data_IF_352303054190
#
_entry.id   IF_352303054190
#
_cell.length_a   1.000
_cell.length_b   1.000
_cell.length_c   1.000
_cell.angle_alpha   90.00
_cell.angle_beta   90.00
_cell.angle_gamma   90.00
#
_symmetry.space_group_name_H-M   'P 1'
#
loop_
_entity.id
_entity.type
_entity.pdbx_description
1 polymer ?
#
# COMPACT_ATOMS: atom_id res chain seq x y z
N UNK A 1 7.57 36.46 21.40
CA UNK A 1 6.52 35.68 20.76
C UNK A 1 6.08 36.44 19.35
N UNK A 2 6.09 35.78 18.20
CA UNK A 2 5.86 36.76 16.70
C UNK A 2 4.80 36.18 16.10
N UNK A 3 3.50 36.77 15.43
CA UNK A 3 2.61 36.28 14.49
C UNK A 3 3.08 36.33 12.89
N UNK A 4 3.04 35.39 12.42
CA UNK A 4 3.54 35.23 11.08
C UNK A 4 2.67 34.58 10.02
N UNK A 5 2.38 35.57 8.95
CA UNK A 5 1.82 34.46 7.82
C UNK A 5 2.79 33.23 7.25
N UNK A 6 2.32 32.77 5.71
CA UNK A 6 2.89 31.78 5.79
C UNK A 6 4.49 32.35 4.69
N UNK A 7 4.50 33.57 4.15
CA UNK A 7 5.53 34.62 3.68
C UNK A 7 6.75 34.57 4.33
N UNK A 8 5.81 35.52 5.80
CA UNK A 8 7.04 35.65 6.82
C UNK A 8 7.62 34.54 7.37
N UNK A 9 7.22 33.74 7.68
CA UNK A 9 7.38 32.31 8.57
C UNK A 9 8.62 32.20 7.42
N UNK A 10 8.19 31.90 6.05
CA UNK A 10 9.11 31.35 4.85
C UNK A 10 10.64 32.26 5.11
N UNK A 11 10.61 33.56 5.47
CA UNK A 11 11.62 34.23 5.61
C UNK A 11 12.46 34.25 6.80
N UNK A 12 11.69 34.44 7.76
CA UNK A 12 12.41 33.92 9.24
C UNK A 12 12.96 32.74 8.94
N UNK A 13 12.16 31.43 9.08
CA UNK A 13 12.50 29.96 8.48
C UNK A 13 14.08 29.88 7.82
N UNK A 14 14.22 30.91 6.54
CA UNK A 14 15.40 31.16 5.99
C UNK A 14 16.25 31.66 6.47
N UNK A 15 16.09 32.53 7.68
CA UNK A 15 16.96 33.70 8.24
C UNK A 15 18.34 32.29 9.61
N UNK A 16 16.95 31.95 9.80
CA UNK A 16 17.32 31.05 11.44
C UNK A 16 18.26 30.10 10.66
N UNK A 17 17.32 28.84 9.28
CA UNK A 17 18.46 27.90 8.89
C UNK A 17 19.90 28.78 8.43
N UNK A 18 20.17 29.73 8.16
CA UNK A 18 21.45 29.97 7.94
C UNK A 18 22.76 30.17 9.05
N UNK A 19 21.97 30.22 10.06
CA UNK A 19 22.42 30.75 11.55
C UNK A 19 22.52 29.61 12.10
N UNK A 20 21.66 28.24 12.40
CA UNK A 20 21.77 27.01 12.94
C UNK A 20 22.64 26.11 12.53
N UNK A 21 23.11 25.48 13.37
CA UNK A 21 24.10 23.92 13.31
C UNK A 21 23.57 22.93 13.16
N UNK A 22 21.81 23.05 13.74
CA UNK A 22 20.74 21.96 14.38
C UNK A 22 19.36 22.36 13.39
N UNK A 23 18.42 21.80 13.02
CA UNK A 23 17.11 21.76 12.94
C UNK A 23 15.85 20.46 13.11
N UNK A 24 15.42 20.41 13.17
CA UNK A 24 14.27 19.70 13.80
C UNK A 24 12.71 19.92 12.65
N UNK A 25 12.80 19.38 12.17
CA UNK A 25 11.03 19.76 11.56
C UNK A 25 10.02 18.37 12.16
N UNK A 26 8.58 18.76 12.08
CA UNK A 26 7.57 18.05 12.53
C UNK A 26 6.48 18.49 12.03
N UNK A 27 6.46 18.06 10.69
CA UNK A 27 5.45 18.97 9.69
C UNK A 27 4.80 18.05 8.58
N UNK A 28 3.78 17.50 9.31
CA UNK A 28 2.18 16.62 8.27
C UNK A 28 3.30 16.40 6.68
N UNK A 29 2.84 17.50 5.86
CA UNK A 29 2.78 17.77 4.69
C UNK A 29 4.14 18.32 3.66
N UNK A 30 4.57 17.76 2.89
CA UNK A 30 5.82 18.60 2.30
C UNK A 30 5.63 18.18 0.59
N UNK A 31 5.47 19.71 -0.04
CA UNK A 31 5.27 19.80 -1.48
C UNK A 31 6.40 20.14 -1.97
N UNK A 32 6.16 20.26 -3.51
CA UNK A 32 7.36 20.61 -4.32
C UNK A 32 8.09 21.79 -4.33
N UNK A 33 9.73 21.58 -3.90
CA UNK A 33 10.92 22.44 -3.70
C UNK A 33 10.62 22.75 -2.18
N UNK A 34 9.79 22.13 -1.08
CA UNK A 34 10.15 21.75 -0.01
C UNK A 34 11.74 21.72 0.34
N UNK A 35 12.81 21.09 -0.28
CA UNK A 35 14.15 20.66 0.15
C UNK A 35 14.71 22.12 -0.31
N UNK A 36 14.44 23.03 -1.39
CA UNK A 36 14.82 24.46 -1.48
C UNK A 36 14.82 25.27 -0.41
N UNK A 37 13.60 25.01 0.43
CA UNK A 37 13.79 25.40 2.09
C UNK A 37 15.06 25.17 2.87
N UNK A 38 15.28 23.94 2.60
CA UNK A 38 16.29 23.23 3.44
C UNK A 38 17.89 23.59 2.97
N UNK A 39 17.72 23.89 1.87
CA UNK A 39 19.04 24.03 1.15
C UNK A 39 19.97 24.98 1.44
N UNK A 40 19.49 25.92 2.43
CA UNK A 40 20.58 27.24 2.83
C UNK A 40 21.16 26.76 4.08
N UNK A 41 21.31 25.24 4.55
CA UNK A 41 21.73 24.73 5.50
C UNK A 41 23.24 24.68 5.55
N UNK A 42 24.27 25.16 7.16
CA UNK A 42 25.72 24.51 7.39
C UNK A 42 25.34 23.06 8.60
N UNK A 43 24.28 22.47 8.37
CA UNK A 43 24.48 21.77 9.80
C UNK A 43 22.74 20.25 9.32
N UNK A 44 23.02 19.69 10.75
CA UNK A 44 22.13 18.19 10.92
C UNK A 44 20.52 18.97 11.09
N UNK A 45 19.63 18.24 10.03
CA UNK A 45 18.58 18.06 9.70
C UNK A 45 17.85 17.24 10.15
N UNK A 46 16.32 17.23 10.68
CA UNK A 46 15.73 15.96 10.94
C UNK A 46 14.67 16.23 11.00
N UNK A 47 13.96 15.49 10.07
CA UNK A 47 12.08 15.65 9.88
C UNK A 47 11.36 14.27 10.13
N UNK A 48 10.50 14.41 11.05
CA UNK A 48 9.27 13.85 10.50
C UNK A 48 7.93 14.14 9.89
N UNK A 49 7.05 13.15 8.78
CA UNK A 49 6.04 13.86 8.04
C UNK A 49 5.65 12.51 8.16
N UNK A 50 4.34 12.35 7.81
CA UNK A 50 3.64 11.67 7.46
C UNK A 50 3.26 11.47 5.73
N UNK A 51 4.33 11.02 5.11
CA UNK A 51 4.69 10.02 4.17
C UNK A 51 3.24 9.13 2.99
N UNK A 52 3.36 8.38 4.23
CA UNK A 52 1.83 7.35 3.56
C UNK A 52 0.61 8.80 2.84
N UNK A 53 -0.16 9.13 4.13
CA UNK A 53 -0.79 9.66 3.93
C UNK A 53 -1.48 10.60 2.36
N UNK A 54 -0.13 10.13 1.53
CA UNK A 54 -0.96 11.06 0.09
C UNK A 54 -0.20 12.38 0.00
N UNK A 55 -0.71 13.00 0.73
CA UNK A 55 -0.61 14.69 1.14
C UNK A 55 1.03 15.01 1.13
N UNK A 56 2.21 13.83 1.45
CA UNK A 56 3.83 14.54 1.17
C UNK A 56 3.58 13.95 -0.26
N UNK A 57 4.72 15.09 -0.79
CA UNK A 57 5.24 14.37 -1.90
C UNK A 57 6.59 13.52 -1.40
N UNK A 58 6.56 12.11 -2.45
CA UNK A 58 7.68 11.37 -2.11
C UNK A 58 8.82 11.75 -2.85
N UNK A 59 8.81 12.49 -3.88
CA UNK A 59 10.16 12.68 -4.76
C UNK A 59 10.59 13.87 -3.94
N UNK A 60 10.36 15.13 -3.05
CA UNK A 60 10.81 15.83 -2.29
C UNK A 60 11.69 15.29 -0.83
N UNK A 61 11.02 13.90 -0.59
CA UNK A 61 11.63 13.02 0.65
C UNK A 61 12.77 12.10 0.04
N UNK A 62 12.32 11.64 -1.33
CA UNK A 62 13.78 11.40 -1.84
C UNK A 62 15.02 12.39 -2.02
N UNK A 63 14.94 13.57 -2.32
CA UNK A 63 15.57 13.95 -2.96
C UNK A 63 16.33 14.72 -1.15
N UNK A 64 15.68 15.00 -0.22
CA UNK A 64 16.16 15.41 1.44
C UNK A 64 17.08 13.79 1.47
N UNK A 65 16.55 12.78 1.53
CA UNK A 65 17.55 11.94 1.87
C UNK A 65 18.61 11.78 1.27
N UNK A 66 18.64 12.38 -0.49
CA UNK A 66 19.85 12.30 -0.98
C UNK A 66 20.80 13.51 -0.30
N UNK A 67 20.22 14.34 -0.09
CA UNK A 67 20.89 15.53 0.79
C UNK A 67 21.57 15.49 2.32
N UNK A 68 21.19 14.27 2.50
CA UNK A 68 21.66 13.70 3.96
C UNK A 68 20.95 14.34 4.57
N UNK A 69 19.43 14.61 4.63
CA UNK A 69 18.57 14.98 5.63
C UNK A 69 18.12 13.97 5.98
N UNK A 70 17.99 13.49 7.50
CA UNK A 70 17.41 12.56 8.19
C UNK A 70 15.81 12.56 8.28
N UNK A 71 15.08 11.28 7.78
CA UNK A 71 13.57 11.53 7.46
C UNK A 71 12.75 10.61 7.92
N UNK A 72 12.01 10.43 8.66
CA UNK A 72 11.15 9.63 9.32
C UNK A 72 9.87 9.50 9.37
N UNK A 73 8.86 8.25 8.97
CA UNK A 73 7.51 8.31 8.89
C UNK A 73 7.00 8.45 10.58
N UNK A 74 6.09 9.33 10.39
CA UNK A 74 5.08 9.07 11.44
C UNK A 74 3.23 9.09 10.91
N UNK A 75 2.92 7.79 11.13
CA UNK A 75 1.42 7.67 10.54
C UNK A 75 0.50 8.69 11.22
N UNK A 76 -0.25 9.28 10.88
CA UNK A 76 -1.69 10.26 11.22
C UNK A 76 -0.65 11.43 12.03
N UNK A 77 0.42 12.11 11.35
CA UNK A 77 0.94 13.18 11.70
C UNK A 77 0.32 14.24 11.19
N UNK A 78 -0.01 15.51 12.22
CA UNK A 78 -0.52 16.46 11.79
C UNK A 78 -0.12 17.65 11.95
N UNK A 79 0.78 17.68 12.92
CA UNK A 79 1.74 19.10 13.20
C UNK A 79 2.38 19.37 12.38
N UNK A 80 2.68 21.08 12.77
CA UNK A 80 3.06 21.51 11.67
C UNK A 80 4.31 22.57 12.66
N UNK A 81 5.37 22.20 13.06
CA UNK A 81 6.51 23.01 13.76
C UNK A 81 7.57 22.39 13.78
N UNK A 82 8.57 23.57 13.90
CA UNK A 82 10.12 23.34 13.88
C UNK A 82 10.71 24.02 14.52
N UNK A 83 11.83 23.59 15.66
CA UNK A 83 13.21 23.51 16.03
C UNK A 83 14.58 24.20 15.31
N UNK A 84 15.17 25.46 15.34
CA UNK A 84 15.53 25.53 14.27
C UNK A 84 16.85 26.32 15.14
N UNK A 85 17.86 25.97 16.02
CA UNK A 85 19.23 26.69 16.44
C UNK A 85 18.11 26.76 18.32
N UNK A 86 17.97 28.28 18.38
CA UNK A 86 17.54 29.42 19.40
C UNK A 86 16.44 29.68 19.19
N UNK A 87 15.46 29.26 17.41
CA UNK A 87 14.32 29.65 17.41
C UNK A 87 13.26 28.60 17.04
N UNK A 88 12.01 28.69 17.01
CA UNK A 88 11.53 27.87 16.98
C UNK A 88 9.50 28.39 16.06
N UNK A 89 8.92 27.57 15.46
CA UNK A 89 7.67 28.26 15.01
C UNK A 89 6.58 26.78 15.31
N UNK A 90 5.16 27.39 15.54
CA UNK A 90 4.38 26.40 15.64
C UNK A 90 3.14 26.85 14.63
N UNK A 91 2.15 26.63 13.75
CA UNK A 91 1.13 26.94 13.45
C UNK A 91 0.22 25.86 12.08
N UNK A 92 0.07 26.61 11.39
CA UNK A 92 -1.23 26.02 10.22
C UNK A 92 -0.03 25.39 9.17
N UNK A 93 1.23 25.72 9.02
CA UNK A 93 1.79 26.55 7.82
C UNK A 93 2.55 24.69 7.45
N UNK A 94 2.51 23.92 6.06
CA UNK A 94 3.03 23.08 5.71
C UNK A 94 4.27 23.76 4.98
N UNK A 95 4.63 22.67 4.41
CA UNK A 95 6.52 22.92 3.76
C UNK A 95 6.41 22.71 2.07
N UNK A 96 6.40 23.98 1.35
CA UNK A 96 6.27 24.00 -0.09
C UNK A 96 6.75 25.06 -0.76
N UNK A 97 7.32 25.07 -2.44
CA UNK A 97 7.86 26.36 -2.99
C UNK A 97 7.10 27.26 -3.02
N UNK A 98 5.60 27.05 -3.14
CA UNK A 98 4.87 27.99 -3.77
C UNK A 98 3.54 28.94 -2.59
N UNK A 99 4.12 28.76 -1.27
CA UNK A 99 3.36 28.83 -0.04
C UNK A 99 4.07 27.57 0.75
N UNK A 100 3.48 27.70 2.58
CA UNK A 100 4.04 27.10 3.04
C UNK A 100 2.19 26.73 2.98
N UNK A 101 1.69 25.83 1.99
CA UNK A 101 0.88 24.72 1.65
C UNK A 101 0.94 23.70 0.80
N UNK A 102 0.14 22.63 0.71
CA UNK A 102 -0.25 21.73 0.20
C UNK A 102 0.46 21.61 -1.66
N UNK A 103 0.40 20.82 -2.19
CA UNK A 103 0.70 21.03 -4.07
C UNK A 103 -0.83 20.78 -4.33
N UNK A 104 -0.75 22.01 -5.38
CA UNK A 104 -2.29 21.85 -6.17
C UNK A 104 -2.85 23.42 -5.96
N UNK A 105 -3.31 23.73 -7.03
CA UNK A 105 -4.39 25.01 -7.67
C UNK A 105 -4.94 25.15 -6.31
N UNK A 106 -4.96 24.72 -5.50
CA UNK A 106 -6.75 24.78 -4.16
C UNK A 106 -5.52 25.26 -3.48
N UNK A 107 -3.90 25.54 -3.52
CA UNK A 107 -3.46 26.38 -2.34
C UNK A 107 -2.82 27.49 -2.89
N UNK A 108 -2.94 28.27 -3.78
CA UNK A 108 -2.64 29.49 -4.01
C UNK A 108 -4.48 30.33 -3.49
N UNK A 109 -4.30 30.51 -2.33
CA UNK A 109 -5.53 30.96 -1.66
C UNK A 109 -5.55 30.83 -0.15
N UNK A 110 -4.64 30.16 0.53
CA UNK A 110 -5.07 29.63 1.94
C UNK A 110 -4.47 30.98 3.00
N UNK A 111 -4.95 31.19 3.45
CA UNK A 111 -4.40 32.16 5.07
C UNK A 111 -3.44 31.68 6.42
N UNK A 112 -2.11 31.37 6.15
CA UNK A 112 -1.65 30.70 6.92
C UNK A 112 -1.32 31.67 8.28
N UNK A 113 -1.27 30.85 9.16
CA UNK A 113 -1.20 31.66 10.60
C UNK A 113 -0.17 30.91 11.70
N UNK A 114 0.60 31.36 11.60
CA UNK A 114 2.45 30.61 12.98
C UNK A 114 2.10 31.46 13.88
N UNK A 115 3.02 30.83 14.75
CA UNK A 115 3.89 31.84 16.26
C UNK A 115 5.30 31.49 16.27
N UNK A 116 6.01 32.16 15.85
CA UNK A 116 7.48 32.01 16.06
C UNK A 116 8.18 32.66 17.55
N UNK A 117 9.31 32.09 18.06
CA UNK A 117 9.62 32.31 19.66
C UNK A 117 11.08 31.69 19.23
N UNK A 118 11.87 32.93 20.35
CA UNK A 118 13.38 33.18 20.72
C UNK A 118 13.19 33.10 22.35
N UNK A 119 11.48 32.49 22.55
CA UNK A 119 11.83 32.11 23.85
C UNK A 119 12.10 30.88 24.77
N UNK A 120 13.85 30.78 25.37
CA UNK A 120 14.63 29.63 25.35
C UNK A 120 13.45 28.21 26.13
N UNK A 121 12.54 28.78 27.12
CA UNK A 121 12.04 27.45 27.74
C UNK A 121 10.32 27.15 26.70
N UNK A 122 10.22 27.96 25.81
CA UNK A 122 9.19 28.06 24.90
C UNK A 122 10.02 26.72 23.96
N UNK A 123 11.25 27.11 23.01
CA UNK A 123 12.04 26.44 22.64
C UNK A 123 12.72 24.74 22.75
N UNK A 124 12.85 25.08 24.37
CA UNK A 124 12.90 23.91 24.90
C UNK A 124 11.98 22.91 24.96
N UNK A 125 10.89 23.28 25.30
CA UNK A 125 9.63 22.63 25.31
C UNK A 125 8.94 21.66 23.89
N UNK A 126 8.84 22.39 22.47
CA UNK A 126 8.94 22.01 21.33
C UNK A 126 9.96 20.89 20.85
N UNK A 127 11.38 21.34 21.51
CA UNK A 127 12.34 20.13 21.43
C UNK A 127 12.01 18.80 22.02
N UNK A 128 11.50 18.52 23.22
CA UNK A 128 11.02 17.62 23.70
C UNK A 128 9.93 17.34 23.12
N UNK A 129 9.31 17.77 22.87
CA UNK A 129 7.93 17.59 22.02
C UNK A 129 7.86 16.74 20.87
N UNK A 130 9.70 17.15 20.00
CA UNK A 130 10.02 16.50 18.90
C UNK A 130 10.41 15.73 19.04
N UNK A 131 11.24 15.31 20.37
CA UNK A 131 11.88 14.43 20.60
C UNK A 131 10.79 12.86 21.15
N UNK A 132 9.65 13.53 20.97
CA UNK A 132 8.41 12.45 22.26
C UNK A 132 8.10 12.14 20.56
N UNK A 133 7.61 12.58 19.31
CA UNK A 133 7.38 12.30 18.32
C UNK A 133 8.28 11.23 17.64
N UNK A 134 9.60 11.97 17.47
CA UNK A 134 10.55 10.64 17.10
C UNK A 134 11.09 9.54 17.29
N UNK A 135 10.73 9.50 19.10
CA UNK A 135 10.56 8.23 19.87
C UNK A 135 9.59 7.18 18.67
N UNK A 136 8.35 7.41 18.27
CA UNK A 136 7.35 6.90 17.84
C UNK A 136 7.30 6.98 16.41
N UNK A 137 8.63 7.32 15.63
CA UNK A 137 8.33 7.37 14.37
C UNK A 137 9.40 6.56 13.64
N UNK A 138 8.60 5.87 12.63
CA UNK A 138 9.65 4.82 12.30
C UNK A 138 10.59 5.37 10.61
N UNK A 139 11.89 4.68 10.82
CA UNK A 139 12.48 4.72 9.51
C UNK A 139 12.31 4.67 8.19
N UNK A 140 12.21 5.23 7.24
CA UNK A 140 11.53 5.21 5.71
C UNK A 140 12.23 4.83 4.74
N UNK A 141 11.82 3.42 4.78
CA UNK A 141 12.32 2.44 3.89
C UNK A 141 12.03 2.71 2.36
N UNK A 142 12.53 1.71 1.06
CA UNK A 142 12.31 1.76 0.03
C UNK A 142 10.60 1.34 -0.16
N UNK A 143 9.84 0.73 0.32
CA UNK A 143 8.97 -0.14 0.40
C UNK A 143 7.57 1.35 1.16
N UNK A 144 7.85 1.94 1.92
CA UNK A 144 7.56 2.80 2.12
C UNK A 144 7.14 3.64 1.19
N UNK A 145 8.66 4.14 0.38
CA UNK A 145 8.51 5.27 -0.62
C UNK A 145 7.89 4.82 -1.96
N UNK A 146 8.07 3.48 -2.56
CA UNK A 146 7.07 2.57 -3.38
C UNK A 146 5.49 3.39 -3.33
N UNK A 147 5.07 2.81 -2.09
CA UNK A 147 3.47 2.96 -1.27
C UNK A 147 3.32 4.42 -1.67
N UNK A 148 3.68 5.23 -1.15
CA UNK A 148 3.92 6.74 -0.79
C UNK A 148 3.69 7.52 -2.66
N UNK A 149 4.74 7.04 -3.46
CA UNK A 149 4.16 7.42 -5.00
C UNK A 149 3.06 7.25 -5.61
N UNK A 150 2.63 5.33 -5.29
CA UNK A 150 1.36 5.47 -5.92
C UNK A 150 0.67 5.95 -4.80
N UNK A 151 0.37 6.19 -3.65
CA UNK A 151 -0.82 7.34 -2.96
C UNK A 151 -0.66 8.49 -3.51
N UNK A 152 0.34 9.27 -3.61
CA UNK A 152 0.06 10.49 -4.00
C UNK A 152 0.39 10.38 -5.64
N UNK A 153 0.26 10.06 -6.76
CA UNK A 153 -0.07 9.90 -7.78
C UNK A 153 -1.79 10.03 -7.87
N UNK A 154 -2.27 9.47 -7.25
CA UNK A 154 -3.64 8.99 -7.05
C UNK A 154 -4.72 10.48 -6.26
N UNK A 155 -3.89 10.52 -5.36
CA UNK A 155 -4.13 12.67 -4.89
C UNK A 155 -4.08 12.98 -5.83
N UNK A 156 -2.97 13.25 -6.74
CA UNK A 156 -2.85 14.37 -7.75
C UNK A 156 -4.10 13.83 -8.75
N UNK A 157 -4.24 13.02 -9.18
CA UNK A 157 -5.04 12.31 -10.34
C UNK A 157 -6.53 12.76 -9.64
N UNK A 158 -6.80 12.83 -8.63
CA UNK A 158 -8.49 13.53 -8.03
C UNK A 158 -7.95 15.14 -7.84
N UNK A 159 -6.85 16.06 -7.78
CA UNK A 159 -7.02 16.93 -7.34
C UNK A 159 -6.72 17.03 -9.63
N UNK A 160 -6.70 16.76 -10.44
CA UNK A 160 -6.61 17.33 -11.93
C UNK A 160 -8.37 17.59 -12.33
N UNK A 161 -9.15 16.38 -12.00
CA UNK A 161 -10.57 16.07 -12.11
C UNK A 161 -11.29 16.93 -10.96
N UNK A 162 -10.77 17.79 -9.93
CA UNK A 162 -11.76 18.61 -9.15
C UNK A 162 -12.05 19.87 -10.01
N UNK A 163 -11.42 20.13 -11.23
CA UNK A 163 -12.83 20.99 -12.20
C UNK A 163 -14.04 20.61 -12.45
N UNK A 164 -14.81 19.29 -12.13
CA UNK A 164 -15.53 18.96 -11.85
C UNK A 164 -15.70 17.95 -10.42
N UNK A 165 -17.15 18.12 -9.59
CA UNK A 165 -17.41 17.64 -8.65
C UNK A 165 -17.17 15.96 -8.99
N UNK A 166 -17.09 15.03 -7.84
CA UNK A 166 -16.66 13.64 -7.90
C UNK A 166 -15.81 13.35 -8.60
N UNK A 167 -14.62 12.88 -8.17
CA UNK A 167 -13.43 12.54 -8.80
C UNK A 167 -13.64 10.37 -9.29
N UNK A 168 -13.51 10.34 -10.41
CA UNK A 168 -14.12 8.66 -10.13
C UNK A 168 -12.63 8.14 -10.73
N UNK A 169 -12.43 7.05 -9.98
CA UNK A 169 -10.89 6.29 -10.14
C UNK A 169 -11.01 5.00 -11.01
N UNK A 170 -10.87 5.27 -12.15
CA UNK A 170 -10.61 3.59 -12.91
C UNK A 170 -9.53 2.02 -11.82
N UNK A 171 -10.03 0.93 -12.52
CA UNK A 171 -9.37 0.08 -11.94
C UNK A 171 -7.23 0.56 -11.87
N UNK A 172 -6.87 0.53 -12.65
CA UNK A 172 -5.41 0.81 -13.23
C UNK A 172 -5.11 2.11 -12.71
N UNK A 173 -6.01 3.17 -11.90
CA UNK A 173 -5.95 4.48 -11.33
C UNK A 173 -5.25 4.28 -9.27
N UNK A 174 -5.83 3.24 -9.28
CA UNK A 174 -5.61 2.41 -7.79
C UNK A 174 -3.99 2.76 -7.61
N UNK A 175 -3.61 2.79 -6.26
CA UNK A 175 -2.77 2.02 -5.66
C UNK A 175 -2.60 0.50 -5.44
N UNK A 176 -1.20 0.01 -6.25
CA UNK A 176 -1.03 -1.66 -6.22
C UNK A 176 -1.38 -2.19 -4.78
N UNK A 177 -1.02 -1.30 -3.62
CA UNK A 177 -1.08 -1.58 -2.54
C UNK A 177 -2.58 -1.12 -2.06
N UNK A 178 -3.74 -1.09 -2.34
CA UNK A 178 -5.22 -0.78 -2.19
C UNK A 178 -5.42 -2.62 -2.02
N UNK A 179 -6.66 -1.89 -1.26
CA UNK A 179 -6.90 -3.59 -0.14
C UNK A 179 -8.80 -3.57 -0.62
N UNK A 180 -9.07 -4.85 -0.92
CA UNK A 180 -10.65 -4.59 -0.88
C UNK A 180 -11.15 -5.55 0.08
N UNK A 181 -11.84 -5.09 1.03
CA UNK A 181 -12.81 -5.43 1.97
C UNK A 181 -14.09 -5.95 1.60
N UNK A 182 -13.95 -6.63 1.84
CA UNK A 182 -15.47 -7.48 1.68
C UNK A 182 -16.15 -8.02 2.86
N UNK A 183 -17.63 -7.42 3.83
CA UNK A 183 -17.81 -7.33 5.03
C UNK A 183 -19.55 -7.77 5.38
N UNK A 184 -19.78 -8.29 6.24
CA UNK A 184 -21.41 -8.29 6.41
C UNK A 184 -21.54 -7.06 7.46
N UNK A 185 -22.38 -6.44 7.15
CA UNK A 185 -22.91 -5.50 8.70
C UNK A 185 -23.12 -6.45 9.62
N UNK A 186 -22.30 -6.08 11.07
CA UNK A 186 -22.47 -6.43 12.53
C UNK A 186 -24.33 -6.56 12.84
N UNK A 187 -24.63 -7.49 13.16
CA UNK A 187 -26.00 -7.43 13.94
C UNK A 187 -26.26 -6.08 14.98
N UNK A 188 -27.81 -6.09 14.87
CA UNK A 188 -27.86 -4.58 15.32
C UNK A 188 -28.03 -4.07 16.17
N UNK A 189 -27.17 -5.01 17.61
CA UNK A 189 -26.66 -5.10 18.91
C UNK A 189 -25.35 -4.37 18.88
N UNK A 190 -24.70 -4.82 18.13
CA UNK A 190 -22.94 -4.23 17.64
C UNK A 190 -23.06 -2.69 17.18
N UNK A 191 -23.72 -2.60 16.12
CA UNK A 191 -24.12 -1.40 15.22
C UNK A 191 -24.27 -0.51 16.36
N UNK A 192 -25.73 -1.01 17.05
CA UNK A 192 -25.90 0.04 18.34
C UNK A 192 -25.09 0.56 19.21
N UNK A 193 -23.93 -0.36 19.67
CA UNK A 193 -22.33 -0.75 20.54
C UNK A 193 -21.80 0.37 19.61
N UNK A 194 -21.33 0.04 18.31
CA UNK A 194 -20.28 1.20 17.30
C UNK A 194 -20.98 2.29 17.36
N UNK A 195 -22.13 2.82 17.16
CA UNK A 195 -22.41 3.78 17.23
C UNK A 195 -22.85 5.00 18.38
N UNK A 196 -23.19 4.21 19.67
CA UNK A 196 -22.68 4.56 20.94
C UNK A 196 -21.52 4.92 21.43
N UNK A 197 -20.32 4.27 20.73
CA UNK A 197 -18.77 4.44 20.92
C UNK A 197 -18.48 5.79 19.78
N UNK A 198 -18.86 5.57 18.88
CA UNK A 198 -18.93 6.69 17.99
C UNK A 198 -19.05 8.05 18.45
N UNK A 199 -20.65 8.25 19.16
CA UNK A 199 -21.04 9.12 20.28
C UNK A 199 -20.72 9.84 20.77
N UNK A 200 -19.71 8.69 21.91
CA UNK A 200 -18.81 9.34 22.89
C UNK A 200 -17.32 9.75 22.69
N UNK A 201 -16.89 8.97 21.56
CA UNK A 201 -15.94 10.01 21.31
C UNK A 201 -16.15 11.22 20.33
N UNK A 202 -16.94 11.29 19.79
CA UNK A 202 -17.45 12.32 19.43
C UNK A 202 -17.64 13.52 20.06
N UNK A 203 -18.15 13.38 21.08
CA UNK A 203 -18.52 14.41 22.83
C UNK A 203 -17.32 15.00 23.72
N UNK A 204 -16.13 13.76 23.49
CA UNK A 204 -14.92 13.71 24.21
C UNK A 204 -13.84 14.37 22.96
N UNK A 205 -14.48 15.08 21.90
CA UNK A 205 -13.34 15.14 20.99
C UNK A 205 -13.34 16.71 20.85
N UNK A 206 -12.06 17.61 20.89
CA UNK A 206 -11.83 18.63 20.54
C UNK A 206 -13.22 19.19 19.46
N UNK A 207 -13.44 20.44 20.04
CA UNK A 207 -14.36 21.34 19.05
C UNK A 207 -13.84 21.45 17.19
N UNK A 208 -12.74 21.72 16.95
CA UNK A 208 -12.29 21.31 15.99
C UNK A 208 -12.02 19.88 15.52
N UNK A 209 -12.38 19.08 15.74
CA UNK A 209 -12.02 17.32 15.46
C UNK A 209 -13.61 17.12 15.75
N UNK A 210 -14.84 17.38 15.79
CA UNK A 210 -16.26 17.22 15.72
C UNK A 210 -16.85 16.98 14.80
N UNK A 211 -16.24 17.72 13.68
CA UNK A 211 -16.23 17.77 12.09
C UNK A 211 -16.11 16.49 11.35
N UNK A 212 -14.93 15.99 11.76
CA UNK A 212 -13.79 15.02 10.87
C UNK A 212 -14.92 13.54 11.17
N UNK A 213 -16.05 13.69 12.57
CA UNK A 213 -16.97 12.37 12.98
C UNK A 213 -17.83 11.88 11.93
N UNK A 214 -18.18 13.07 10.78
CA UNK A 214 -19.16 12.92 10.07
C UNK A 214 -18.76 11.91 8.94
N UNK A 215 -17.14 11.38 8.62
CA UNK A 215 -16.67 10.47 7.84
C UNK A 215 -15.79 9.76 8.55
N UNK A 216 -15.89 9.37 10.19
CA UNK A 216 -15.42 8.01 10.55
C UNK A 216 -16.46 7.27 11.00
N UNK A 217 -15.91 5.52 10.44
CA UNK A 217 -16.86 4.67 10.91
C UNK A 217 -15.89 4.02 11.77
N UNK A 218 -16.37 2.28 12.39
CA UNK A 218 -15.64 1.50 13.11
C UNK A 218 -15.46 0.09 11.95
N UNK A 219 -14.17 -0.21 11.98
CA UNK A 219 -14.40 -1.99 11.85
C UNK A 219 -14.09 -3.20 13.04
N UNK A 220 -15.17 -3.95 13.47
CA UNK A 220 -14.99 -4.76 14.59
C UNK A 220 -14.73 -5.80 13.93
N UNK A 221 -13.90 -6.07 15.31
CA UNK A 221 -12.99 -7.76 14.51
C UNK A 221 -12.09 -7.87 13.64
N UNK A 222 -11.93 -6.75 13.36
CA UNK A 222 -10.07 -6.26 11.81
C UNK A 222 -9.46 -6.21 12.32
N UNK A 223 -8.33 -6.74 13.39
CA UNK A 223 -7.17 -6.65 13.82
C UNK A 223 -6.34 -6.29 12.92
N UNK A 224 -5.92 -7.02 11.62
CA UNK A 224 -5.32 -7.16 10.45
C UNK A 224 -5.44 -6.13 9.49
N UNK A 225 -6.40 -5.72 9.71
CA UNK A 225 -6.75 -4.32 8.80
C UNK A 225 -5.81 -3.29 8.52
N UNK A 226 -5.13 -3.06 7.34
CA UNK A 226 -3.72 -2.48 6.63
C UNK A 226 -4.03 -0.94 7.00
N UNK A 227 -3.13 -0.64 8.02
CA UNK A 227 -2.99 0.74 8.43
C UNK A 227 -2.70 2.00 7.10
N UNK A 228 -3.35 3.19 6.78
CA UNK A 228 -2.76 4.16 6.42
C UNK A 228 -2.75 3.75 4.58
N UNK A 229 -3.77 2.77 4.15
CA UNK A 229 -3.89 2.59 3.26
C UNK A 229 -5.12 2.40 2.51
N UNK A 230 -5.85 2.67 1.34
CA UNK A 230 -6.91 2.70 0.84
C UNK A 230 -7.30 1.23 0.47
N UNK A 231 -9.10 1.35 1.47
CA UNK A 231 -9.65 -0.04 1.39
C UNK A 231 -11.05 0.40 0.53
N UNK A 232 -11.42 -0.19 -0.18
CA UNK A 232 -12.33 -0.32 -1.28
C UNK A 232 -13.53 -1.13 -0.46
N UNK A 233 -14.55 -0.53 0.02
CA UNK A 233 -14.99 -1.55 0.84
C UNK A 233 -16.79 -1.90 0.50
N UNK A 234 -16.74 -3.62 0.61
CA UNK A 234 -18.07 -3.42 -0.24
C UNK A 234 -18.84 -4.43 1.19
N UNK A 235 -20.19 -4.11 1.59
CA UNK A 235 -21.18 -4.80 2.11
C UNK A 235 -21.74 -6.03 1.34
N UNK A 236 -22.07 -7.04 2.22
CA UNK A 236 -22.36 -8.32 1.02
C UNK A 236 -24.08 -8.00 2.21
N UNK A 237 -24.88 -7.76 0.73
CA UNK A 237 -26.46 -8.39 1.36
C UNK A 237 -26.99 -9.32 1.11
N UNK A 238 -28.00 -9.85 1.79
CA UNK A 238 -28.45 -10.91 1.77
C UNK A 238 -29.29 -11.20 0.56
N UNK A 239 -29.90 -10.29 -0.10
CA UNK A 239 -30.22 -10.65 -1.19
C UNK A 239 -29.64 -10.03 -2.89
N UNK A 240 -28.61 -9.51 -2.75
CA UNK A 240 -28.13 -8.92 -4.15
C UNK A 240 -26.45 -8.49 -3.64
N UNK A 241 -26.06 -9.41 -3.64
CA UNK A 241 -24.52 -9.52 -3.67
C UNK A 241 -23.81 -8.71 -3.05
N UNK A 242 -22.78 -8.15 -3.29
CA UNK A 242 -22.21 -7.06 -2.84
C UNK A 242 -22.34 -5.51 -3.51
N UNK A 243 -22.34 -4.91 -1.87
CA UNK A 243 -22.62 -3.10 -2.16
C UNK A 243 -21.85 -2.53 -1.72
N UNK A 244 -20.87 -1.60 -2.55
CA UNK A 244 -20.15 -0.81 -2.77
C UNK A 244 -20.15 0.47 -1.94
N UNK A 245 -19.63 0.49 -0.65
CA UNK A 245 -19.62 1.71 0.59
C UNK A 245 -18.91 2.77 0.03
N UNK A 246 -17.57 2.63 -0.22
CA UNK A 246 -16.78 3.69 -0.39
C UNK A 246 -15.64 3.13 -0.36
N UNK A 247 -14.72 4.32 -0.30
CA UNK A 247 -13.38 4.28 0.00
C UNK A 247 -13.03 4.75 1.75
N UNK A 248 -12.35 3.45 1.93
CA UNK A 248 -12.08 3.87 3.68
C UNK A 248 -10.27 3.75 3.57
N UNK A 249 -9.91 4.50 5.11
CA UNK A 249 -8.41 4.15 5.06
C UNK A 249 -8.49 3.83 6.78
N UNK A 250 -7.78 3.39 7.41
CA UNK A 250 -7.75 3.01 8.75
C UNK A 250 -7.07 3.93 9.31
N UNK A 251 -7.10 5.16 10.58
CA UNK A 251 -6.34 5.89 10.75
C UNK A 251 -5.92 5.28 12.36
N UNK A 252 -4.65 5.44 12.74
CA UNK A 252 -4.45 5.29 14.24
C UNK A 252 -4.46 6.78 14.84
N UNK A 253 -4.94 7.51 14.57
CA UNK A 253 -4.56 9.23 15.17
C UNK A 253 -5.08 8.88 16.75
N UNK A 254 -4.05 8.96 17.79
CA UNK A 254 -4.27 9.23 19.05
C UNK A 254 -5.94 9.89 19.72
N UNK A 255 -6.53 11.05 18.60
CA UNK A 255 -7.37 11.91 19.23
C UNK A 255 -9.03 10.49 18.75
N UNK A 256 -8.77 10.04 18.20
CA UNK A 256 -10.18 9.05 17.91
C UNK A 256 -9.77 7.59 18.82
N UNK A 257 -9.74 7.87 20.10
CA UNK A 257 -9.25 6.78 21.06
C UNK A 257 -10.99 6.29 21.42
N UNK A 258 -11.01 4.94 20.65
CA UNK A 258 -11.89 3.98 20.90
C UNK A 258 -11.74 3.67 22.89
N UNK A 259 -13.39 3.95 23.24
CA UNK A 259 -12.90 4.00 24.78
C UNK A 259 -13.38 2.47 25.24
N UNK A 260 -12.52 2.15 26.36
CA UNK A 260 -12.28 0.98 27.08
C UNK A 260 -11.33 -0.40 26.81
N UNK A 261 -11.92 -1.11 27.10
CA UNK A 261 -10.63 -2.36 27.23
C UNK A 261 -10.81 -3.27 25.90
N UNK A 262 -11.79 -2.03 24.93
CA UNK A 262 -11.85 -2.63 23.49
C UNK A 262 -11.10 -2.15 22.33
N UNK A 263 -9.72 -1.14 22.64
CA UNK A 263 -9.18 -0.71 21.21
C UNK A 263 -8.67 -1.74 20.33
N UNK A 264 -8.18 -3.02 21.01
CA UNK A 264 -8.08 -4.37 20.27
C UNK A 264 -9.18 -4.69 19.21
N UNK A 265 -9.90 -4.02 19.84
CA UNK A 265 -11.65 -5.07 18.71
C UNK A 265 -12.00 -4.54 17.76
N UNK A 266 -11.77 -2.53 17.60
CA UNK A 266 -12.24 -1.70 16.91
C UNK A 266 -11.24 -0.90 16.09
N UNK A 267 -11.34 -1.24 15.04
CA UNK A 267 -10.44 -0.04 14.20
C UNK A 267 -11.51 0.75 13.75
N UNK A 268 -10.27 2.22 13.75
CA UNK A 268 -11.23 3.70 13.11
C UNK A 268 -10.92 3.52 11.99
N UNK A 269 -11.45 3.94 10.73
CA UNK A 269 -11.43 4.36 9.69
C UNK A 269 -12.33 6.07 9.21
N UNK A 270 -11.38 5.95 8.29
CA UNK A 270 -12.05 7.29 7.83
C UNK A 270 -12.23 8.00 6.28
N UNK A 271 -13.40 7.77 5.94
CA UNK A 271 -14.07 7.70 4.71
C UNK A 271 -13.01 8.70 3.68
N UNK A 272 -12.83 8.47 2.56
CA UNK A 272 -12.31 9.15 1.43
C UNK A 272 -13.20 9.79 0.48
N UNK A 273 -13.18 11.09 0.27
CA UNK A 273 -14.40 11.98 -0.74
C UNK A 273 -13.87 11.06 -2.13
N UNK A 274 -13.07 10.61 -2.22
CA UNK A 274 -12.77 9.93 -3.80
C UNK A 274 -14.00 8.66 -4.07
N UNK A 275 -14.23 8.33 -5.25
CA UNK A 275 -15.60 6.89 -5.41
C UNK A 275 -14.52 6.44 -6.77
N UNK A 276 -14.52 4.92 -6.55
CA UNK A 276 -14.38 4.33 -7.82
C UNK A 276 -15.41 4.55 -8.90
N UNK A 277 -15.55 3.79 -10.61
CA UNK A 277 -16.04 4.03 -11.60
C UNK A 277 -17.32 2.69 -11.37
N UNK A 278 -18.76 2.92 -11.72
CA UNK A 278 -19.14 2.05 -11.82
C UNK A 278 -18.51 0.60 -12.80
N UNK A 279 -17.95 1.13 -13.44
CA UNK A 279 -17.20 0.23 -14.00
C UNK A 279 -16.40 -0.65 -13.13
N UNK A 280 -15.37 0.21 -12.44
CA UNK A 280 -14.70 -0.79 -11.73
C UNK A 280 -14.89 -1.15 -10.84
N UNK A 281 -16.42 -0.67 -10.06
CA UNK A 281 -17.10 -1.71 -9.04
C UNK A 281 -17.70 -3.23 -9.65
N UNK A 282 -18.05 -3.02 -11.02
CA UNK A 282 -18.60 -4.12 -11.58
C UNK A 282 -17.09 -5.17 -12.07
N UNK A 283 -16.26 -4.74 -12.14
CA UNK A 283 -14.88 -6.23 -12.15
C UNK A 283 -15.15 -5.94 -10.77
N UNK A 284 -14.81 -5.77 -9.83
CA UNK A 284 -14.49 -6.01 -8.95
C UNK A 284 -15.44 -6.89 -8.21
N UNK A 285 -16.59 -6.78 -8.23
CA UNK A 285 -18.31 -7.76 -7.60
C UNK A 285 -17.94 -8.76 -8.89
N UNK A 286 -17.38 -9.41 -10.14
CA UNK A 286 -17.26 -9.76 -10.66
C UNK A 286 -16.34 -10.79 -10.51
N UNK A 287 -15.16 -10.44 -10.61
CA UNK A 287 -13.64 -11.31 -10.34
C UNK A 287 -13.85 -11.48 -8.39
N UNK A 288 -14.29 -10.77 -7.63
CA UNK A 288 -14.93 -11.18 -6.13
C UNK A 288 -15.72 -12.54 -6.02
N UNK A 289 -16.61 -12.54 -6.98
CA UNK A 289 -17.46 -14.10 -6.91
C UNK A 289 -16.82 -15.21 -7.02
N UNK A 290 -15.90 -15.06 -7.84
CA UNK A 290 -14.74 -16.28 -8.19
C UNK A 290 -13.69 -16.35 -7.44
N UNK A 291 -13.34 -15.36 -5.98
CA UNK A 291 -12.42 -15.54 -5.30
C UNK A 291 -12.59 -15.67 -4.29
N UNK A 292 -11.55 -17.00 -4.02
CA UNK A 292 -12.09 -18.05 -2.48
C UNK A 292 -12.14 -17.41 -1.56
N UNK A 293 -11.39 -16.35 -1.37
CA UNK A 293 -11.81 -15.13 0.25
C UNK A 293 -13.27 -14.48 0.13
N UNK A 294 -13.47 -14.16 -1.02
CA UNK A 294 -15.20 -14.36 -0.74
C UNK A 294 -16.16 -15.41 -0.25
N UNK A 295 -15.62 -16.77 -0.23
CA UNK A 295 -16.19 -17.94 0.38
C UNK A 295 -15.72 -17.51 2.06
N UNK A 296 -14.61 -17.15 2.55
CA UNK A 296 -14.54 -17.08 3.53
C UNK A 296 -15.43 -15.94 4.34
N UNK A 297 -15.32 -14.79 3.36
CA UNK A 297 -16.24 -13.66 3.85
C UNK A 297 -17.44 -14.07 4.24
N UNK A 298 -18.23 -14.87 3.52
CA UNK A 298 -20.03 -15.58 3.88
C UNK A 298 -19.61 -16.36 4.91
N UNK A 299 -18.66 -17.27 5.56
CA UNK A 299 -18.51 -17.90 6.54
C UNK A 299 -18.01 -17.62 7.98
N UNK A 300 -17.36 -16.86 7.59
CA UNK A 300 -16.70 -16.18 8.99
C UNK A 300 -16.89 -14.70 9.08
N UNK A 301 -17.71 -14.19 8.39
CA UNK A 301 -18.38 -12.11 8.72
C UNK A 301 -17.22 -11.53 7.82
N UNK A 302 -16.51 -11.43 7.45
CA UNK A 302 -15.32 -10.99 6.47
C UNK A 302 -14.11 -10.92 5.34
N UNK A 303 -13.30 -10.89 4.97
CA UNK A 303 -12.34 -11.03 4.20
C UNK A 303 -11.73 -9.62 3.77
N UNK A 304 -10.60 -9.58 3.67
CA UNK A 304 -9.59 -8.45 2.84
C UNK A 304 -8.51 -9.03 1.99
N UNK A 305 -8.41 -8.58 1.11
CA UNK A 305 -7.04 -8.95 -0.11
C UNK A 305 -6.49 -7.70 -0.76
N UNK A 306 -5.42 -7.76 -0.94
CA UNK A 306 -5.01 -6.90 -2.00
C UNK A 306 -5.82 -6.84 -3.07
N UNK A 307 -6.02 -5.56 -3.72
CA UNK A 307 -7.06 -5.49 -4.80
C UNK A 307 -6.24 -6.43 -6.25
N UNK A 308 -4.66 -6.82 -6.36
CA UNK A 308 -4.42 -7.40 -6.93
C UNK A 308 -4.75 -9.03 -6.95
N UNK A 309 -5.00 -9.38 -5.95
CA UNK A 309 -5.52 -10.97 -5.41
C UNK A 309 -7.10 -10.94 -6.11
N UNK A 310 -7.47 -9.67 -6.31
CA UNK A 310 -9.03 -9.95 -6.32
C UNK A 310 -9.37 -9.81 -7.85
N UNK A 311 -8.34 -8.80 -8.87
CA UNK A 311 -8.37 -8.61 -9.97
C UNK A 311 -7.22 -8.63 -10.48
N UNK A 312 -6.78 -9.98 -11.08
CA UNK A 312 -5.64 -10.39 -11.96
C UNK A 312 -5.00 -8.70 -12.71
N UNK A 313 -4.31 -8.16 -12.93
CA UNK A 313 -3.79 -7.42 -14.48
C UNK A 313 -4.51 -7.80 -15.38
N UNK A 314 -4.94 -7.58 -16.18
CA UNK A 314 -5.08 -8.06 -17.69
C UNK A 314 -4.36 -8.71 -18.43
N UNK A 315 -2.59 -8.32 -17.84
CA UNK A 315 -2.07 -8.88 -18.57
C UNK A 315 -0.43 -8.63 -17.66
N UNK A 316 -0.35 -10.28 -16.85
CA UNK A 316 1.20 -9.68 -16.27
C UNK A 316 2.30 -10.13 -17.32
N UNK A 317 2.91 -9.10 -16.54
CA UNK A 317 4.27 -9.84 -18.05
C UNK A 317 5.46 -11.03 -17.33
N UNK A 318 5.83 -11.80 -17.69
CA UNK A 318 6.60 -13.36 -16.89
C UNK A 318 7.35 -12.91 -15.89
N UNK A 319 7.98 -11.21 -16.05
CA UNK A 319 8.61 -10.87 -14.38
C UNK A 319 7.57 -10.18 -13.42
N UNK A 320 6.41 -9.76 -13.84
CA UNK A 320 5.60 -9.78 -12.35
C UNK A 320 5.05 -11.13 -11.73
N UNK A 321 4.50 -11.95 -12.87
CA UNK A 321 3.44 -13.21 -12.42
C UNK A 321 4.93 -13.75 -11.68
N UNK A 322 6.23 -14.10 -11.78
CA UNK A 322 7.07 -14.73 -10.81
C UNK A 322 7.68 -14.25 -9.65
N UNK A 323 7.70 -12.58 -9.70
CA UNK A 323 8.05 -11.80 -8.70
C UNK A 323 6.80 -11.57 -7.75
N UNK A 324 5.76 -11.74 -8.16
CA UNK A 324 4.40 -11.96 -6.85
C UNK A 324 4.70 -12.83 -6.23
N UNK A 325 5.89 -14.35 -6.61
CA UNK A 325 6.01 -15.24 -5.28
C UNK A 325 7.35 -14.83 -5.14
N UNK A 326 8.22 -13.72 -5.12
CA UNK A 326 9.47 -13.36 -4.74
C UNK A 326 10.56 -14.03 -5.42
N UNK A 327 10.02 -14.72 -6.60
CA UNK A 327 10.54 -16.04 -7.68
C UNK A 327 11.42 -15.12 -8.56
N UNK A 328 13.23 -15.06 -8.60
CA UNK A 328 13.57 -14.74 -9.82
C UNK A 328 14.32 -15.63 -11.21
N UNK A 329 14.47 -15.17 -11.95
CA UNK A 329 14.87 -15.82 -13.28
C UNK A 329 16.07 -15.68 -13.15
N UNK A 330 16.82 -16.84 -13.87
CA UNK A 330 18.03 -16.88 -14.49
C UNK A 330 18.37 -16.11 -15.40
N UNK A 331 17.69 -15.97 -16.33
CA UNK A 331 17.12 -15.07 -17.55
C UNK A 331 15.68 -15.36 -17.96
N UNK A 332 15.28 -14.10 -17.95
CA UNK A 332 13.70 -13.88 -18.41
C UNK A 332 13.31 -14.31 -19.85
N UNK A 333 14.34 -14.49 -20.92
CA UNK A 333 13.92 -14.96 -21.96
C UNK A 333 13.58 -15.75 -22.33
N UNK A 334 14.18 -16.87 -21.50
CA UNK A 334 13.94 -18.22 -21.82
C UNK A 334 13.74 -18.97 -20.51
N UNK A 335 14.06 -18.33 -19.65
CA UNK A 335 13.48 -19.43 -18.11
C UNK A 335 12.06 -19.82 -17.97
N UNK A 336 11.68 -20.99 -17.77
CA UNK A 336 10.45 -21.07 -17.60
C UNK A 336 9.85 -22.25 -16.43
N UNK A 337 10.82 -21.53 -14.96
CA UNK A 337 10.73 -21.68 -13.57
C UNK A 337 11.49 -20.62 -12.94
N UNK A 338 11.16 -20.24 -11.54
CA UNK A 338 12.08 -19.67 -10.77
C UNK A 338 12.25 -19.98 -9.57
N UNK A 339 13.00 -19.22 -9.24
CA UNK A 339 13.42 -19.59 -7.62
C UNK A 339 13.79 -18.39 -6.63
N UNK A 340 13.08 -17.91 -5.49
CA UNK A 340 13.50 -17.02 -4.69
C UNK A 340 14.65 -17.26 -3.92
N UNK A 341 15.56 -15.63 -3.74
CA UNK A 341 16.68 -15.76 -3.05
C UNK A 341 16.89 -16.38 -2.14
N UNK A 342 15.80 -16.37 -0.89
CA UNK A 342 15.79 -17.52 0.36
C UNK A 342 15.63 -18.80 0.24
N UNK A 343 15.39 -19.40 -1.27
CA UNK A 343 15.46 -20.72 -1.75
C UNK A 343 13.98 -21.42 -1.10
N UNK A 344 13.27 -20.52 -0.30
CA UNK A 344 12.16 -21.15 0.33
C UNK A 344 10.76 -21.53 -1.19
N UNK A 345 10.92 -20.67 -2.13
CA UNK A 345 10.15 -21.01 -2.95
C UNK A 345 10.30 -21.37 -4.37
N UNK A 346 9.75 -21.97 -4.71
CA UNK A 346 10.20 -22.65 -6.50
C UNK A 346 8.57 -22.48 -6.80
N UNK A 347 8.75 -21.62 -8.62
CA UNK A 347 7.55 -21.13 -8.79
C UNK A 347 8.05 -21.32 -10.28
N UNK A 348 6.56 -22.35 -11.17
CA UNK A 348 6.77 -22.78 -12.57
C UNK A 348 5.77 -22.48 -13.50
N UNK A 349 6.20 -22.58 -14.37
CA UNK A 349 5.10 -22.07 -15.49
C UNK A 349 4.09 -23.29 -16.26
N UNK A 350 2.35 -23.33 -15.89
CA UNK A 350 1.59 -24.26 -16.31
C UNK A 350 1.29 -23.48 -17.49
N UNK A 351 1.02 -24.19 -18.43
CA UNK A 351 0.19 -24.10 -19.58
C UNK A 351 -1.35 -24.36 -19.11
N UNK A 352 -2.43 -23.24 -19.40
CA UNK A 352 -3.62 -23.25 -19.45
C UNK A 352 -4.35 -24.50 -20.10
N UNK A 353 -3.50 -24.79 -21.34
CA UNK A 353 -4.02 -25.59 -22.43
C UNK A 353 -3.56 -27.40 -22.00
N UNK A 354 -3.03 -27.26 -20.73
CA UNK A 354 -2.41 -28.65 -20.41
C UNK A 354 -2.89 -28.72 -18.67
N UNK A 355 -3.59 -27.90 -18.47
CA UNK A 355 -4.30 -27.57 -17.07
C UNK A 355 -5.69 -28.70 -17.34
N UNK A 356 -6.28 -29.65 -15.99
CA UNK A 356 -7.10 -30.14 -16.47
C UNK A 356 -7.81 -29.98 -14.70
N UNK A 357 -9.09 -28.96 -15.03
CA UNK A 357 -9.64 -28.75 -13.71
C UNK A 357 -10.52 -29.47 -13.46
N UNK A 358 -10.83 -30.88 -13.75
CA UNK A 358 -11.46 -31.86 -12.84
C UNK A 358 -10.44 -32.75 -12.32
N UNK A 359 -9.46 -33.13 -13.24
CA UNK A 359 -8.40 -33.85 -11.98
C UNK A 359 -7.65 -32.77 -10.82
N UNK A 360 -7.67 -32.12 -11.37
CA UNK A 360 -6.47 -31.10 -10.39
C UNK A 360 -4.72 -31.32 -10.31
N UNK A 361 -4.94 -31.96 -11.61
CA UNK A 361 -3.59 -32.78 -12.23
C UNK A 361 -2.65 -31.89 -13.35
N UNK A 362 -1.89 -31.55 -13.49
CA UNK A 362 -1.19 -30.76 -13.72
C UNK A 362 -0.46 -31.98 -14.84
N UNK A 363 -0.22 -32.91 -15.82
CA UNK A 363 0.68 -33.54 -16.89
C UNK A 363 1.29 -32.78 -17.81
N UNK A 364 3.37 -32.45 -17.60
CA UNK A 364 3.88 -31.97 -18.92
C UNK A 364 4.86 -33.52 -19.32
N UNK A 365 4.28 -34.68 -19.56
CA UNK A 365 4.71 -35.46 -20.08
C UNK A 365 4.50 -35.84 -21.95
N UNK A 366 5.44 -35.98 -22.10
CA UNK A 366 4.87 -36.87 -23.80
C UNK A 366 5.88 -36.53 -24.87
N UNK A 367 7.10 -35.28 -24.60
CA UNK A 367 7.91 -34.80 -25.24
C UNK A 367 9.44 -35.29 -24.63
N UNK A 368 9.69 -35.85 -24.04
CA UNK A 368 10.96 -36.50 -23.77
C UNK A 368 11.91 -37.11 -24.70
N UNK A 369 11.41 -37.18 -25.53
CA UNK A 369 12.02 -37.95 -26.97
C UNK A 369 12.81 -36.66 -27.90
N UNK A 370 11.90 -35.12 -27.86
CA UNK A 370 12.40 -34.01 -29.05
C UNK A 370 13.51 -33.61 -27.82
N UNK A 371 14.60 -33.73 -28.38
CA UNK A 371 16.10 -33.13 -27.49
C UNK A 371 16.27 -31.47 -27.76
N UNK A 372 15.89 -30.86 -28.98
CA UNK A 372 15.57 -29.39 -28.85
C UNK A 372 14.85 -29.04 -27.75
N UNK A 373 14.15 -29.46 -26.81
CA UNK A 373 13.63 -29.08 -25.79
C UNK A 373 13.97 -29.65 -24.74
N UNK A 374 14.45 -30.59 -24.96
CA UNK A 374 15.60 -31.35 -23.22
C UNK A 374 16.52 -30.70 -23.42
N UNK A 375 17.15 -29.57 -24.48
CA UNK A 375 18.15 -29.13 -24.01
C UNK A 375 18.64 -27.57 -23.75
N UNK A 376 17.28 -27.19 -23.83
CA UNK A 376 17.07 -25.49 -23.63
C UNK A 376 17.44 -25.44 -22.62
N UNK A 377 17.84 -24.00 -22.51
CA UNK A 377 18.14 -23.43 -20.89
C UNK A 377 17.33 -23.41 -20.21
N UNK A 378 15.64 -22.91 -20.66
CA UNK A 378 14.58 -22.83 -19.77
C UNK A 378 14.38 -24.38 -18.97
N UNK A 379 14.46 -24.67 -19.89
CA UNK A 379 14.38 -26.84 -19.49
C UNK A 379 15.69 -27.10 -18.17
N UNK A 380 16.78 -27.05 -18.83
CA UNK A 380 17.99 -26.96 -17.54
C UNK A 380 17.23 -26.29 -16.38
N UNK A 381 16.97 -25.17 -16.42
CA UNK A 381 17.11 -24.37 -15.02
C UNK A 381 15.60 -25.00 -14.51
N UNK A 382 14.53 -25.11 -15.09
CA UNK A 382 13.81 -26.04 -14.79
C UNK A 382 13.88 -27.61 -14.39
N UNK A 383 14.92 -28.11 -14.50
CA UNK A 383 14.66 -29.29 -13.88
C UNK A 383 15.65 -29.12 -12.74
N UNK A 384 16.27 -28.10 -12.69
CA UNK A 384 17.07 -27.72 -11.69
C UNK A 384 16.42 -27.20 -10.52
N UNK A 385 15.46 -26.54 -10.46
CA UNK A 385 14.24 -25.83 -9.40
C UNK A 385 13.43 -27.32 -9.68
N UNK A 386 12.72 -27.79 -9.74
CA UNK A 386 11.97 -29.10 -9.47
C UNK A 386 12.64 -29.64 -8.77
N UNK A 387 13.87 -30.10 -8.78
CA UNK A 387 14.95 -31.09 -8.43
C UNK A 387 15.00 -30.14 -7.02
N UNK A 388 15.04 -28.93 -6.94
CA UNK A 388 15.60 -28.30 -5.27
C UNK A 388 14.16 -28.21 -4.86
N UNK A 389 12.83 -28.36 -5.47
CA UNK A 389 11.85 -28.24 -4.61
C UNK A 389 11.73 -29.54 -3.89
N UNK A 390 11.33 -30.81 -4.83
CA UNK A 390 11.58 -32.82 -4.49
C UNK A 390 12.20 -32.40 -3.03
N UNK A 391 13.57 -31.80 -3.12
CA UNK A 391 14.96 -32.26 -2.11
C UNK A 391 14.63 -31.32 -1.00
N UNK A 392 14.27 -30.65 -1.32
CA UNK A 392 14.37 -29.02 0.31
C UNK A 392 12.59 -28.29 0.70
N UNK A 393 11.46 -28.51 -0.60
CA UNK A 393 10.23 -27.93 -0.30
C UNK A 393 9.42 -29.55 -0.11
N UNK A 394 9.75 -30.68 0.31
CA UNK A 394 8.57 -31.62 -0.03
C UNK A 394 7.88 -31.78 -1.55
N UNK A 395 8.68 -31.38 -2.76
CA UNK A 395 7.71 -31.05 -3.68
C UNK A 395 6.49 -30.01 -4.22
N UNK A 396 6.91 -29.10 -3.31
CA UNK A 396 5.92 -28.08 -3.09
C UNK A 396 6.51 -26.66 -3.80
N UNK A 397 5.28 -26.72 -4.96
CA UNK A 397 5.64 -25.07 -5.68
C UNK A 397 4.38 -24.31 -5.68
N UNK A 398 4.50 -22.80 -5.89
CA UNK A 398 3.99 -21.95 -7.00
C UNK A 398 3.85 -22.31 -8.19
N UNK A 399 2.22 -21.81 -8.87
CA UNK A 399 2.21 -21.74 -10.31
C UNK A 399 1.96 -20.64 -10.82
N UNK A 400 2.68 -20.00 -11.78
CA UNK A 400 2.62 -19.66 -12.61
C UNK A 400 1.53 -19.84 -13.80
N UNK A 401 -0.05 -19.42 -14.36
CA UNK A 401 -0.13 -19.86 -15.56
C UNK A 401 0.48 -18.94 -16.52
N UNK A 402 -0.04 -19.87 -17.79
CA UNK A 402 0.57 -19.45 -19.04
C UNK A 402 -0.41 -19.44 -20.24
N UNK A 403 -0.96 -18.61 -20.56
CA UNK A 403 -1.86 -18.86 -21.97
C UNK A 403 -1.15 -19.25 -23.39
N UNK A 404 -1.13 -19.98 -23.86
CA UNK A 404 -0.77 -20.00 -25.17
C UNK A 404 -1.21 -19.18 -26.23
N UNK A 405 -0.16 -18.43 -27.07
CA UNK A 405 -0.59 -17.97 -28.54
C UNK A 405 -1.29 -18.60 -29.72
N UNK A 406 -0.65 -19.84 -29.51
CA UNK A 406 -1.25 -21.40 -30.19
C UNK A 406 -0.90 -22.32 -29.48
N UNK A 407 -2.24 -23.06 -28.80
CA UNK A 407 -1.63 -24.12 -28.24
C UNK A 407 -0.73 -25.64 -28.46
N UNK A 408 -1.00 -25.41 -30.11
CA UNK A 408 -0.27 -26.49 -31.16
C UNK A 408 0.87 -26.14 -31.57
N UNK A 409 1.94 -24.34 -31.44
CA UNK A 409 3.13 -24.54 -31.50
C UNK A 409 3.85 -25.05 -30.51
N UNK A 410 5.00 -25.53 -30.98
CA UNK A 410 6.02 -26.13 -30.39
C UNK A 410 7.46 -25.89 -30.98
N UNK A 411 8.17 -24.50 -30.32
CA UNK A 411 7.88 -24.05 -28.54
C UNK A 411 6.47 -23.30 -28.76
N UNK A 412 5.86 -23.32 -27.36
CA UNK A 412 4.77 -22.47 -27.33
C UNK A 412 5.59 -20.81 -26.61
N UNK A 413 4.77 -20.06 -27.31
CA UNK A 413 4.59 -18.37 -27.11
C UNK A 413 3.37 -18.24 -26.17
N UNK A 414 3.69 -17.48 -25.33
CA UNK A 414 2.87 -16.95 -24.27
C UNK A 414 2.18 -15.81 -24.56
N UNK A 415 0.99 -15.55 -24.73
CA UNK A 415 -0.07 -14.94 -24.75
C UNK A 415 -0.06 -13.71 -23.73
N UNK A 416 -0.44 -14.65 -22.36
CA UNK A 416 -0.31 -13.50 -21.06
C UNK A 416 0.20 -14.57 -20.26
N UNK A 417 0.68 -14.25 -19.13
CA UNK A 417 0.65 -14.88 -17.58
C UNK A 417 -0.25 -14.19 -16.57
N UNK A 418 -0.37 -15.14 -15.58
CA UNK A 418 -0.65 -14.67 -14.53
C UNK A 418 -0.46 -15.66 -12.97
N UNK A 419 0.13 -14.83 -11.79
CA UNK A 419 0.62 -15.96 -10.65
C UNK A 419 -0.72 -15.99 -10.44
N UNK A 420 -0.91 -17.42 -10.23
CA UNK A 420 -2.10 -18.01 -9.58
C UNK A 420 -1.92 -18.64 -8.14
N UNK A 421 -2.49 -17.50 -7.14
CA UNK A 421 -2.46 -17.35 -5.45
C UNK A 421 -3.57 -18.29 -4.78
N UNK A 422 -3.74 -19.04 -5.54
CA UNK A 422 -5.05 -19.77 -4.39
C UNK A 422 -4.48 -21.14 -3.93
N UNK A 423 -3.20 -21.81 -5.29
CA UNK A 423 -3.24 -23.72 -5.47
C UNK A 423 -1.81 -23.01 -5.01
N UNK A 424 -1.32 -24.47 -4.60
CA UNK A 424 0.17 -24.92 -4.26
C UNK A 424 -0.24 -26.36 -5.09
N UNK A 425 0.80 -26.99 -5.58
CA UNK A 425 1.04 -27.99 -6.19
C UNK A 425 2.20 -28.60 -5.49
N UNK A 426 1.84 -30.16 -5.68
CA UNK A 426 2.71 -31.05 -5.10
C UNK A 426 3.36 -31.98 -6.45
N UNK A 427 4.81 -31.41 -7.23
CA UNK A 427 5.39 -32.84 -8.06
C UNK A 427 5.09 -34.09 -7.38
N UNK A 428 4.88 -35.18 -8.21
CA UNK A 428 3.92 -36.50 -8.07
C UNK A 428 4.77 -37.25 -8.91
N UNK A 429 5.56 -36.72 -10.47
CA UNK A 429 6.39 -37.21 -10.66
C UNK A 429 7.03 -36.46 -11.43
N UNK A 430 8.50 -37.00 -11.44
CA UNK A 430 9.65 -36.23 -12.20
C UNK A 430 10.79 -36.42 -12.71
N UNK A 431 10.97 -36.86 -14.25
CA UNK A 431 12.11 -37.18 -15.04
C UNK A 431 12.93 -36.51 -15.11
N UNK A 432 14.18 -36.33 -14.13
CA UNK A 432 15.27 -35.84 -14.26
C UNK A 432 15.91 -35.63 -15.51
N UNK A 433 16.24 -36.71 -16.08
CA UNK A 433 17.25 -36.37 -17.83
C UNK A 433 16.66 -36.13 -18.67
N UNK A 434 14.84 -35.76 -18.85
CA UNK A 434 14.04 -34.89 -19.83
C UNK A 434 13.84 -33.54 -19.18
N UNK A 435 12.97 -33.48 -18.01
CA UNK A 435 12.52 -32.54 -17.56
C UNK A 435 10.85 -32.56 -17.48
N UNK A 436 10.52 -34.24 -17.73
CA UNK A 436 8.67 -33.76 -17.91
C UNK A 436 8.53 -34.37 -16.31
N UNK A 437 7.51 -33.76 -16.07
CA UNK A 437 7.14 -33.79 -14.69
C UNK A 437 5.14 -33.89 -14.29
N UNK A 438 4.92 -34.45 -13.56
CA UNK A 438 3.30 -34.31 -13.32
C UNK A 438 3.16 -33.53 -11.49
N UNK A 439 2.11 -33.18 -11.48
CA UNK A 439 2.01 -32.18 -10.24
C UNK A 439 0.62 -31.98 -10.06
N UNK A 440 -0.01 -32.27 -8.92
CA UNK A 440 -0.91 -32.31 -8.19
C UNK A 440 -1.31 -31.25 -7.23
N UNK A 441 -2.85 -30.93 -7.26
CA UNK A 441 -3.05 -29.81 -6.65
C UNK A 441 -2.91 -29.98 -4.95
N UNK A 442 -2.12 -29.51 -3.93
CA UNK A 442 -2.44 -29.98 -2.50
C UNK A 442 -3.82 -29.58 -1.91
N UNK A 443 -4.40 -30.51 -1.00
CA UNK A 443 -5.11 -29.12 -0.41
C UNK A 443 -4.98 -28.26 0.81
N UNK A 444 -5.55 -26.83 0.36
CA UNK A 444 -4.73 -25.99 2.03
C UNK A 444 -5.18 -26.68 2.92
N UNK A 445 -4.42 -27.03 4.02
CA UNK A 445 -4.73 -27.02 5.35
C UNK A 445 -5.97 -26.35 5.81
#
# INVERSE_FOLDING_TARGET
MKLLNGDDLRKELKSALKKATSARFCVAYWGKGAIKTLAARKGKVEVICDLLSGGTNPYEIIEMRKAGVAVKHLASLHAKFAVVGEWAYVGSSNISANGLGQEGQQSSGLIELNCAFTDRAVVASLNERWEKLDSAAVLIDNKMLNTAIENWKVRQLASLKTNKKNATLGVNQLPKSTHVAIYRHADKREVARMDAMLQKMRNEAQPEKQLLFDDIDLFSDWQDLPEGVPLICFAMSSEQGLEYEGIWVRIDDPSFKVPGRTKDRYQVAQRQPYKISSKTIQVIETCAKNWEGLKRAWDNGGAVALIEEIIPPEKYSKLEAFGAFGAEFSNIRWSWSGRSRDQNTVALTFWLDQWDENSRIYDDTGWGNDQKIVDRNGNKERRENIKWAIDHLDGIVRIVMAEAKNPNASPKEALRYWPDRSRLMRIVYFNQKTGEFKAEAVAQP
#
